data_IF_469875771606
#
_entry.id   IF_469875771606
#
_cell.length_a   1.000
_cell.length_b   1.000
_cell.length_c   1.000
_cell.angle_alpha   90.00
_cell.angle_beta   90.00
_cell.angle_gamma   90.00
#
_symmetry.space_group_name_H-M   'P 1'
#
loop_
_entity.id
_entity.type
_entity.pdbx_description
1 polymer ?
#
# COMPACT_ATOMS: atom_id res chain seq x y z
N UNK A 1 -164.42 -14.80 -57.05
CA UNK A 1 -165.72 -16.63 -57.45
C UNK A 1 -167.07 -15.91 -56.88
N UNK A 2 -167.47 -14.52 -57.08
CA UNK A 2 -168.99 -14.04 -57.26
C UNK A 2 -169.48 -14.72 -58.15
N UNK A 3 -168.91 -14.22 -59.13
CA UNK A 3 -169.57 -14.06 -60.69
C UNK A 3 -169.85 -15.52 -61.32
N UNK A 4 -169.61 -16.91 -60.70
CA UNK A 4 -169.34 -17.99 -61.27
C UNK A 4 -171.02 -18.90 -60.99
N UNK A 5 -171.78 -18.00 -59.73
CA UNK A 5 -172.66 -18.70 -59.09
C UNK A 5 -174.04 -17.93 -59.84
N UNK A 6 -173.94 -17.22 -60.00
CA UNK A 6 -175.62 -16.34 -60.28
C UNK A 6 -176.53 -17.59 -61.78
N UNK A 7 -176.22 -18.28 -62.17
CA UNK A 7 -177.30 -19.04 -62.99
C UNK A 7 -177.50 -20.23 -62.07
N UNK A 8 -176.60 -21.05 -61.45
CA UNK A 8 -176.60 -22.26 -60.43
C UNK A 8 -178.09 -21.52 -58.96
N UNK A 9 -177.47 -20.39 -59.08
CA UNK A 9 -178.79 -19.51 -57.65
C UNK A 9 -179.88 -19.26 -58.50
N UNK A 10 -180.24 -18.81 -59.86
CA UNK A 10 -181.34 -18.80 -60.77
C UNK A 10 -182.15 -20.30 -60.96
N UNK A 11 -181.23 -21.51 -61.18
CA UNK A 11 -182.05 -22.64 -61.02
C UNK A 11 -182.91 -22.86 -59.84
N UNK A 12 -182.04 -22.45 -58.63
CA UNK A 12 -182.59 -22.96 -57.34
C UNK A 12 -183.99 -22.19 -56.61
N UNK A 13 -183.53 -20.80 -57.07
CA UNK A 13 -184.81 -19.96 -57.27
C UNK A 13 -186.14 -20.17 -58.19
N UNK A 14 -185.99 -20.94 -59.02
CA UNK A 14 -186.86 -21.19 -60.04
C UNK A 14 -187.66 -22.37 -59.84
N UNK A 15 -186.97 -23.31 -59.51
CA UNK A 15 -187.51 -24.50 -58.64
C UNK A 15 -187.96 -24.49 -57.31
N UNK A 16 -187.76 -23.46 -56.30
CA UNK A 16 -188.40 -22.51 -55.25
C UNK A 16 -190.22 -21.98 -55.31
N UNK A 17 -190.11 -21.78 -56.32
CA UNK A 17 -191.22 -21.08 -57.18
C UNK A 17 -192.55 -21.45 -58.02
N UNK A 18 -192.50 -22.93 -58.03
CA UNK A 18 -193.35 -23.65 -59.20
C UNK A 18 -195.01 -23.62 -58.38
N UNK A 19 -195.73 -23.23 -59.63
CA UNK A 19 -197.17 -23.28 -59.16
C UNK A 19 -197.85 -24.97 -59.90
N UNK A 20 -199.18 -25.08 -59.52
CA UNK A 20 -199.82 -26.49 -59.54
C UNK A 20 -199.59 -26.72 -61.40
N UNK A 21 -200.46 -25.62 -61.88
CA UNK A 21 -199.81 -25.62 -63.81
C UNK A 21 -198.29 -25.60 -64.58
N UNK A 22 -197.32 -24.96 -63.91
CA UNK A 22 -195.89 -25.00 -64.07
C UNK A 22 -195.33 -26.53 -64.23
N UNK A 23 -195.64 -27.06 -63.40
CA UNK A 23 -195.43 -28.43 -62.95
C UNK A 23 -195.63 -28.92 -64.05
N UNK A 24 -196.77 -29.29 -64.84
CA UNK A 24 -197.33 -29.59 -65.85
C UNK A 24 -196.94 -29.50 -66.99
N UNK A 25 -196.47 -28.00 -67.65
CA UNK A 25 -195.72 -27.89 -68.97
C UNK A 25 -194.72 -26.69 -68.89
N UNK A 26 -193.75 -26.62 -67.65
CA UNK A 26 -192.30 -25.93 -67.62
C UNK A 26 -191.33 -26.51 -67.53
N UNK A 27 -190.92 -27.46 -68.32
CA UNK A 27 -190.30 -28.28 -67.94
C UNK A 27 -189.39 -27.86 -69.14
N UNK A 28 -189.37 -27.14 -69.68
CA UNK A 28 -188.58 -26.44 -71.06
C UNK A 28 -187.46 -25.37 -70.34
N UNK A 29 -188.21 -24.88 -69.33
CA UNK A 29 -187.34 -23.35 -68.71
C UNK A 29 -186.18 -24.00 -67.65
N UNK A 30 -186.63 -25.50 -67.18
CA UNK A 30 -185.63 -25.73 -65.65
C UNK A 30 -184.34 -26.44 -66.52
N UNK A 31 -184.58 -27.44 -68.08
CA UNK A 31 -184.11 -27.91 -68.64
C UNK A 31 -182.65 -27.02 -68.59
N UNK A 32 -183.11 -25.83 -69.34
CA UNK A 32 -182.36 -24.67 -69.95
C UNK A 32 -181.43 -23.96 -68.26
N UNK A 33 -181.79 -23.73 -67.48
CA UNK A 33 -181.19 -23.57 -66.44
C UNK A 33 -180.11 -24.58 -66.29
N UNK A 34 -180.52 -25.61 -66.01
CA UNK A 34 -180.05 -26.37 -65.43
C UNK A 34 -178.57 -26.70 -66.05
N UNK A 35 -178.15 -26.54 -67.80
CA UNK A 35 -177.45 -26.75 -69.08
C UNK A 35 -176.08 -25.83 -68.53
N UNK A 36 -176.94 -24.39 -68.53
CA UNK A 36 -176.03 -22.93 -67.47
C UNK A 36 -175.25 -23.55 -66.44
N UNK A 37 -175.74 -23.87 -65.25
CA UNK A 37 -175.80 -24.40 -64.44
C UNK A 37 -174.27 -25.50 -64.62
N UNK A 38 -174.22 -26.32 -64.95
CA UNK A 38 -173.57 -27.49 -65.19
C UNK A 38 -172.21 -26.80 -66.45
N UNK A 39 -172.68 -26.00 -66.96
CA UNK A 39 -171.61 -24.57 -67.93
C UNK A 39 -170.78 -24.27 -66.59
N UNK A 40 -171.50 -23.56 -66.15
CA UNK A 40 -170.49 -22.56 -65.20
C UNK A 40 -169.61 -23.35 -64.06
N UNK A 41 -170.57 -25.14 -63.72
CA UNK A 41 -169.39 -25.73 -63.36
C UNK A 41 -168.30 -25.89 -63.71
N UNK A 42 -168.42 -26.85 -64.76
CA UNK A 42 -167.49 -27.27 -65.53
C UNK A 42 -166.33 -25.83 -65.66
N UNK A 43 -166.93 -24.76 -65.79
CA UNK A 43 -165.78 -23.56 -65.86
C UNK A 43 -165.04 -23.35 -64.51
N UNK A 44 -165.95 -23.25 -63.63
CA UNK A 44 -165.16 -23.68 -61.86
C UNK A 44 -164.08 -24.62 -61.82
N UNK A 45 -164.64 -25.76 -61.90
CA UNK A 45 -163.34 -27.00 -61.99
C UNK A 45 -162.31 -26.62 -63.11
N UNK A 46 -162.53 -26.21 -64.34
CA UNK A 46 -161.84 -25.71 -65.14
C UNK A 46 -160.68 -24.91 -64.39
N UNK A 47 -161.12 -23.67 -64.16
CA UNK A 47 -160.23 -22.57 -63.36
C UNK A 47 -159.50 -22.99 -61.75
N UNK A 48 -160.27 -23.69 -60.96
CA UNK A 48 -159.51 -24.69 -60.01
C UNK A 48 -158.18 -25.41 -60.28
N UNK A 49 -158.67 -26.09 -61.85
CA UNK A 49 -157.04 -27.01 -61.87
C UNK A 49 -156.11 -26.31 -62.71
N UNK A 50 -156.51 -25.51 -63.13
CA UNK A 50 -155.51 -24.19 -63.95
C UNK A 50 -154.74 -23.44 -62.18
N UNK A 51 -155.46 -23.24 -61.87
CA UNK A 51 -154.75 -22.54 -60.19
C UNK A 51 -153.82 -23.29 -59.50
N UNK A 52 -154.36 -24.95 -59.77
CA UNK A 52 -153.45 -25.76 -58.90
C UNK A 52 -152.47 -26.14 -59.86
N UNK A 53 -152.56 -26.24 -61.19
CA UNK A 53 -151.46 -26.55 -61.72
C UNK A 53 -150.40 -25.06 -61.60
N UNK A 54 -151.01 -23.80 -61.60
CA UNK A 54 -149.74 -23.05 -61.24
C UNK A 54 -149.10 -22.42 -59.87
N UNK A 55 -150.17 -23.16 -58.88
CA UNK A 55 -149.17 -23.35 -57.68
C UNK A 55 -148.28 -24.23 -57.72
N UNK A 56 -148.72 -25.40 -58.29
CA UNK A 56 -147.26 -26.61 -58.66
C UNK A 56 -146.23 -25.98 -59.09
N UNK A 57 -146.69 -24.82 -60.24
CA UNK A 57 -145.32 -24.08 -60.95
C UNK A 57 -144.61 -23.42 -60.04
N UNK A 58 -145.34 -22.65 -59.49
CA UNK A 58 -144.42 -21.69 -58.04
C UNK A 58 -144.06 -22.13 -57.49
N UNK A 59 -144.07 -23.72 -56.38
CA UNK A 59 -143.44 -24.15 -55.28
C UNK A 59 -142.12 -25.06 -56.54
N UNK A 60 -142.44 -25.07 -57.63
CA UNK A 60 -140.94 -26.17 -58.16
C UNK A 60 -140.46 -24.50 -58.52
N UNK A 61 -140.65 -23.00 -59.11
CA UNK A 61 -139.81 -22.52 -58.99
C UNK A 61 -139.26 -21.39 -58.03
N UNK A 62 -139.89 -21.79 -56.71
CA UNK A 62 -139.74 -21.19 -55.49
C UNK A 62 -138.73 -22.44 -54.90
N UNK A 63 -138.30 -23.81 -55.29
CA UNK A 63 -137.64 -24.54 -55.01
C UNK A 63 -135.89 -23.95 -55.58
N UNK A 64 -136.59 -24.07 -56.95
CA UNK A 64 -134.87 -23.97 -57.37
C UNK A 64 -134.30 -22.79 -57.32
N UNK A 65 -135.51 -21.06 -56.81
CA UNK A 65 -134.48 -20.15 -56.52
C UNK A 65 -134.11 -20.38 -55.07
N UNK A 66 -134.61 -21.22 -54.16
CA UNK A 66 -133.74 -21.58 -53.13
C UNK A 66 -132.11 -22.32 -53.08
N UNK A 67 -132.44 -23.59 -54.19
CA UNK A 67 -131.36 -24.35 -54.40
C UNK A 67 -130.36 -22.76 -55.25
N UNK A 68 -130.44 -21.98 -56.07
CA UNK A 68 -129.99 -20.71 -56.39
C UNK A 68 -129.22 -19.93 -55.19
N UNK A 69 -130.07 -19.58 -54.45
CA UNK A 69 -129.21 -18.37 -53.39
C UNK A 69 -128.51 -19.18 -52.51
N UNK A 70 -128.88 -20.78 -52.14
CA UNK A 70 -127.79 -21.51 -51.48
C UNK A 70 -127.05 -21.60 -52.31
N UNK A 71 -126.47 -21.66 -53.21
CA UNK A 71 -125.03 -22.02 -54.08
C UNK A 71 -124.54 -20.93 -54.17
N UNK A 72 -125.01 -19.44 -54.47
CA UNK A 72 -124.32 -17.96 -54.26
C UNK A 72 -123.75 -17.95 -52.60
N UNK A 73 -124.87 -18.08 -51.67
CA UNK A 73 -124.15 -18.10 -50.42
C UNK A 73 -123.31 -18.83 -50.16
N UNK A 74 -122.85 -20.21 -50.60
CA UNK A 74 -121.51 -20.74 -50.44
C UNK A 74 -120.59 -20.37 -51.56
N UNK A 75 -121.26 -20.13 -52.22
CA UNK A 75 -120.21 -19.34 -53.28
C UNK A 75 -119.38 -18.04 -52.59
N UNK A 76 -120.07 -17.07 -52.52
CA UNK A 76 -120.11 -15.70 -51.17
C UNK A 76 -118.90 -16.13 -49.80
N UNK A 77 -119.31 -17.64 -49.45
CA UNK A 77 -118.34 -17.88 -48.30
C UNK A 77 -116.90 -18.29 -48.28
N UNK A 78 -117.14 -18.95 -49.89
CA UNK A 78 -115.51 -19.72 -50.55
C UNK A 78 -115.04 -18.28 -50.34
N UNK A 79 -115.34 -17.06 -51.52
CA UNK A 79 -114.81 -16.21 -51.63
C UNK A 79 -114.58 -15.07 -50.76
N UNK A 80 -114.94 -14.94 -49.34
CA UNK A 80 -115.20 -14.60 -48.37
C UNK A 80 -113.66 -14.74 -47.29
N UNK A 81 -113.79 -16.55 -47.34
CA UNK A 81 -112.94 -17.16 -46.83
C UNK A 81 -111.46 -17.53 -47.53
N UNK A 82 -111.13 -17.52 -48.94
CA UNK A 82 -109.92 -17.24 -49.89
C UNK A 82 -109.59 -15.32 -49.37
N UNK A 83 -110.55 -14.23 -49.55
CA UNK A 83 -110.00 -12.95 -48.89
C UNK A 83 -109.35 -12.82 -47.96
N UNK A 84 -109.82 -13.49 -46.74
CA UNK A 84 -108.71 -13.76 -45.59
C UNK A 84 -107.82 -14.62 -45.60
N UNK A 85 -107.69 -15.65 -46.33
CA UNK A 85 -106.61 -15.92 -46.38
C UNK A 85 -105.42 -15.45 -47.52
N UNK A 86 -105.74 -14.41 -48.38
CA UNK A 86 -104.87 -13.54 -49.37
C UNK A 86 -104.21 -12.96 -47.89
N UNK A 87 -105.37 -11.96 -47.34
CA UNK A 87 -105.20 -10.65 -46.52
C UNK A 87 -103.88 -11.18 -44.99
N UNK A 88 -104.15 -12.47 -44.59
CA UNK A 88 -103.24 -12.74 -43.59
C UNK A 88 -101.89 -13.48 -44.35
N UNK A 89 -101.87 -14.02 -45.99
CA UNK A 89 -100.87 -14.14 -46.51
C UNK A 89 -99.89 -12.83 -46.87
N UNK A 90 -101.36 -11.79 -47.31
CA UNK A 90 -100.29 -10.12 -47.74
C UNK A 90 -99.72 -9.54 -46.37
N UNK A 91 -100.24 -9.80 -45.28
CA UNK A 91 -99.75 -9.12 -44.01
C UNK A 91 -98.20 -10.00 -43.46
N UNK A 92 -98.09 -11.22 -43.34
CA UNK A 92 -97.09 -12.08 -43.34
C UNK A 92 -95.79 -11.97 -44.61
N UNK A 93 -96.08 -11.22 -45.53
CA UNK A 93 -95.19 -10.80 -46.69
C UNK A 93 -94.93 -9.54 -46.46
N UNK A 94 -95.82 -8.42 -46.20
CA UNK A 94 -95.44 -7.02 -45.05
C UNK A 94 -94.37 -7.16 -44.49
N UNK A 95 -95.06 -8.09 -43.08
CA UNK A 95 -93.34 -8.43 -42.20
C UNK A 95 -92.32 -8.58 -42.50
N UNK A 96 -92.27 -9.49 -43.68
CA UNK A 96 -91.14 -9.92 -44.17
C UNK A 96 -90.17 -8.92 -45.02
N UNK A 97 -91.02 -8.37 -45.61
CA UNK A 97 -90.39 -7.42 -46.43
C UNK A 97 -89.98 -6.08 -45.61
N UNK A 98 -90.23 -6.36 -44.09
CA UNK A 98 -89.65 -4.87 -43.10
C UNK A 98 -88.39 -5.47 -42.46
N UNK A 99 -88.46 -6.97 -41.88
CA UNK A 99 -87.58 -7.47 -41.33
C UNK A 99 -86.50 -7.56 -42.39
N UNK A 100 -86.75 -7.72 -43.86
CA UNK A 100 -85.32 -7.82 -44.65
C UNK A 100 -84.96 -5.97 -44.87
N UNK A 101 -85.82 -5.01 -45.01
CA UNK A 101 -85.24 -3.92 -44.63
C UNK A 101 -84.56 -3.50 -43.47
N UNK A 102 -84.83 -4.01 -42.86
CA UNK A 102 -84.13 -3.55 -41.13
C UNK A 102 -82.93 -4.37 -41.07
N UNK A 103 -83.01 -5.75 -41.98
CA UNK A 103 -81.63 -6.52 -42.29
C UNK A 103 -80.53 -6.09 -42.94
N UNK A 104 -81.12 -5.11 -43.82
CA UNK A 104 -80.91 -4.44 -45.37
C UNK A 104 -79.83 -3.02 -45.16
N UNK A 105 -80.77 -2.54 -43.70
CA UNK A 105 -79.78 -1.40 -42.89
C UNK A 105 -78.93 -2.07 -42.10
N UNK A 106 -79.39 -2.73 -41.00
CA UNK A 106 -78.07 -2.99 -40.30
C UNK A 106 -76.80 -3.59 -41.43
N UNK A 107 -76.40 -4.39 -42.29
CA UNK A 107 -75.97 -4.58 -43.04
C UNK A 107 -74.82 -3.17 -43.54
N UNK A 108 -75.90 -2.21 -44.34
CA UNK A 108 -74.77 -1.26 -44.38
C UNK A 108 -74.16 -0.64 -43.72
N UNK A 109 -74.81 -0.48 -42.42
CA UNK A 109 -74.22 0.11 -41.41
C UNK A 109 -73.09 -0.91 -41.16
N UNK A 110 -72.81 -2.08 -41.20
CA UNK A 110 -71.86 -2.84 -40.55
C UNK A 110 -70.87 -2.86 -41.78
N UNK A 111 -71.16 -2.87 -42.81
CA UNK A 111 -70.45 -2.54 -43.90
C UNK A 111 -69.65 -1.15 -44.13
N UNK A 112 -70.37 -0.21 -43.71
CA UNK A 112 -69.78 0.91 -43.80
C UNK A 112 -68.34 1.28 -42.33
N UNK A 113 -68.74 0.66 -41.47
CA UNK A 113 -67.98 0.46 -39.70
C UNK A 113 -66.93 -0.36 -40.48
N UNK A 114 -66.99 -1.79 -41.21
CA UNK A 114 -65.68 -2.44 -41.58
C UNK A 114 -64.78 -1.76 -42.74
N UNK A 115 -65.50 -0.80 -43.57
CA UNK A 115 -64.65 0.18 -44.39
C UNK A 115 -63.98 1.07 -43.72
N UNK A 116 -64.40 1.42 -42.64
CA UNK A 116 -63.95 2.32 -42.00
C UNK A 116 -63.00 1.98 -41.06
N UNK A 117 -63.12 1.20 -40.57
CA UNK A 117 -61.63 -0.06 -39.82
C UNK A 117 -60.80 -0.52 -40.78
N UNK A 118 -61.31 -0.45 -42.07
CA UNK A 118 -60.34 -0.80 -43.20
C UNK A 118 -58.68 -0.07 -43.49
N UNK A 119 -59.64 1.39 -43.39
CA UNK A 119 -59.16 2.27 -44.00
C UNK A 119 -58.61 2.47 -42.53
N UNK A 120 -58.58 2.69 -41.67
CA UNK A 120 -57.53 3.05 -40.18
C UNK A 120 -56.40 2.40 -39.81
N UNK A 121 -56.72 0.93 -39.88
CA UNK A 121 -55.94 -0.22 -40.14
C UNK A 121 -54.77 0.33 -41.29
N UNK A 122 -55.62 0.34 -42.56
CA UNK A 122 -54.32 0.82 -43.57
C UNK A 122 -53.39 1.99 -43.19
N UNK A 123 -54.02 2.99 -42.56
CA UNK A 123 -53.10 4.00 -42.25
C UNK A 123 -52.02 4.05 -40.83
N UNK A 124 -52.66 2.90 -39.76
CA UNK A 124 -51.95 2.56 -38.52
C UNK A 124 -50.57 1.40 -39.91
N UNK A 125 -51.02 1.00 -40.81
CA UNK A 125 -49.94 -0.32 -40.95
C UNK A 125 -48.88 0.90 -41.69
N UNK A 126 -49.18 1.76 -42.53
CA UNK A 126 -48.54 2.68 -42.73
C UNK A 126 -47.61 3.30 -42.37
N UNK A 127 -48.15 4.33 -41.52
CA UNK A 127 -47.27 5.09 -40.40
C UNK A 127 -46.14 3.85 -39.57
N UNK A 128 -46.83 2.82 -39.47
CA UNK A 128 -45.64 1.70 -38.67
C UNK A 128 -44.89 1.42 -40.10
N UNK A 129 -45.03 1.47 -41.12
CA UNK A 129 -43.95 1.09 -42.08
C UNK A 129 -42.75 1.97 -42.27
N UNK A 130 -43.29 3.25 -42.09
CA UNK A 130 -42.33 4.33 -42.41
C UNK A 130 -41.61 4.44 -40.79
N UNK A 131 -42.07 3.84 -39.63
CA UNK A 131 -41.39 4.16 -38.52
C UNK A 131 -40.63 3.38 -38.52
N UNK A 132 -40.71 1.80 -39.08
CA UNK A 132 -39.72 0.60 -39.42
C UNK A 132 -38.33 1.24 -40.22
N UNK A 133 -38.79 1.91 -41.15
CA UNK A 133 -37.88 2.14 -42.46
C UNK A 133 -36.76 2.88 -41.89
N UNK A 134 -37.48 4.34 -40.82
CA UNK A 134 -36.22 5.46 -39.82
C UNK A 134 -35.85 4.65 -39.51
N UNK A 135 -36.49 3.72 -38.41
CA UNK A 135 -35.21 2.53 -37.55
C UNK A 135 -34.61 2.47 -38.35
N UNK A 136 -34.47 1.62 -39.45
CA UNK A 136 -33.69 0.42 -39.89
C UNK A 136 -32.72 1.39 -40.35
N UNK A 137 -32.78 2.43 -41.05
CA UNK A 137 -31.79 3.75 -41.37
C UNK A 137 -30.92 3.86 -39.91
N UNK A 138 -31.55 4.33 -39.48
CA UNK A 138 -30.70 4.99 -38.66
C UNK A 138 -29.67 3.62 -37.52
N UNK A 139 -30.32 2.34 -37.62
CA UNK A 139 -29.84 1.20 -37.12
C UNK A 139 -28.21 1.08 -37.84
N UNK A 140 -28.57 1.18 -39.61
CA UNK A 140 -27.37 1.09 -40.44
C UNK A 140 -26.39 2.14 -40.17
N UNK A 141 -26.94 3.69 -39.97
CA UNK A 141 -25.76 4.84 -39.93
C UNK A 141 -25.28 4.27 -38.16
N UNK A 142 -25.86 4.02 -36.83
CA UNK A 142 -25.26 3.51 -35.90
C UNK A 142 -24.48 2.23 -35.84
N UNK A 143 -24.65 0.92 -37.05
CA UNK A 143 -23.70 0.08 -37.26
C UNK A 143 -22.67 0.24 -38.43
N UNK A 144 -22.49 1.58 -39.00
CA UNK A 144 -21.79 2.00 -39.57
C UNK A 144 -20.65 3.02 -38.45
N UNK A 145 -21.27 3.83 -38.24
CA UNK A 145 -20.30 4.47 -36.84
C UNK A 145 -19.69 3.81 -36.12
N UNK A 146 -20.14 2.51 -35.38
CA UNK A 146 -19.44 1.27 -34.04
C UNK A 146 -17.99 0.78 -35.32
N UNK A 147 -19.26 0.20 -36.59
CA UNK A 147 -17.56 -0.07 -36.93
C UNK A 147 -16.09 0.44 -37.29
N UNK A 148 -16.66 2.37 -37.76
CA UNK A 148 -15.15 3.51 -37.54
C UNK A 148 -14.95 2.87 -36.22
N UNK A 149 -15.80 3.44 -35.13
CA UNK A 149 -15.13 3.63 -34.28
C UNK A 149 -14.02 2.76 -33.38
N UNK A 150 -14.71 1.16 -33.48
CA UNK A 150 -14.09 0.13 -33.43
C UNK A 150 -12.44 0.04 -34.23
N UNK A 151 -12.58 0.04 -35.39
CA UNK A 151 -11.40 0.39 -36.27
C UNK A 151 -9.92 1.32 -35.99
N UNK A 152 -10.97 2.31 -35.56
CA UNK A 152 -9.92 3.82 -34.64
C UNK A 152 -9.77 3.16 -33.35
N UNK A 153 -10.19 2.50 -32.34
CA UNK A 153 -9.76 1.46 -31.33
C UNK A 153 -8.69 0.39 -31.55
N UNK A 154 -8.80 -0.62 -32.83
CA UNK A 154 -8.30 -1.08 -32.42
C UNK A 154 -6.48 -0.50 -33.41
N UNK A 155 -6.73 0.51 -33.99
CA UNK A 155 -5.34 1.52 -34.69
C UNK A 155 -5.00 1.91 -33.13
N UNK A 156 -5.45 2.58 -32.24
CA UNK A 156 -4.76 3.16 -31.32
C UNK A 156 -4.63 1.98 -30.49
N UNK A 157 -5.01 0.94 -29.88
CA UNK A 157 -4.21 -0.26 -29.43
C UNK A 157 -3.15 -0.48 -30.05
N UNK A 158 -3.08 -0.59 -31.56
CA UNK A 158 -1.59 -1.41 -31.87
C UNK A 158 -0.41 0.05 -32.14
N UNK A 159 -0.77 1.20 -32.41
CA UNK A 159 0.17 2.45 -32.24
C UNK A 159 0.30 2.28 -30.81
N UNK A 160 -0.23 2.45 -29.76
CA UNK A 160 -0.12 1.71 -28.10
C UNK A 160 1.42 0.72 -27.55
N UNK A 161 0.60 -0.23 -28.40
CA UNK A 161 1.51 -1.53 -28.90
C UNK A 161 2.99 -1.44 -29.11
N UNK A 162 3.21 -0.38 -30.17
CA UNK A 162 4.25 -0.29 -30.62
C UNK A 162 5.08 0.71 -30.01
N UNK A 163 4.29 1.65 -29.67
CA UNK A 163 5.09 2.58 -28.84
C UNK A 163 5.45 2.03 -27.33
N UNK A 164 4.77 1.07 -26.62
CA UNK A 164 5.30 0.58 -25.57
C UNK A 164 6.16 -0.62 -25.93
N UNK A 165 6.43 -1.12 -26.97
CA UNK A 165 7.77 -2.09 -27.39
C UNK A 165 8.45 -1.45 -27.40
N UNK A 166 8.64 -0.37 -28.21
CA UNK A 166 9.59 0.57 -28.37
C UNK A 166 10.41 1.45 -27.01
N UNK A 167 9.59 1.97 -26.49
CA UNK A 167 9.89 1.90 -25.04
C UNK A 167 10.47 1.17 -24.32
N UNK A 168 10.14 0.08 -24.24
CA UNK A 168 10.79 -1.19 -23.35
C UNK A 168 11.93 -1.33 -24.27
N UNK A 169 12.05 -1.32 -25.58
CA UNK A 169 13.35 -1.79 -26.00
C UNK A 169 14.21 -0.24 -25.61
N UNK A 170 14.21 0.80 -25.58
CA UNK A 170 15.29 1.86 -24.48
C UNK A 170 15.19 1.43 -23.25
N UNK A 171 14.47 1.13 -22.64
CA UNK A 171 14.24 0.98 -21.37
C UNK A 171 15.45 -0.48 -20.68
N UNK A 172 15.42 -1.34 -21.67
CA UNK A 172 16.53 -2.60 -21.83
C UNK A 172 18.11 -1.37 -22.05
N UNK A 173 17.83 -0.74 -23.15
CA UNK A 173 19.05 -0.62 -23.66
C UNK A 173 19.73 0.50 -22.48
N UNK A 174 18.90 1.43 -21.69
CA UNK A 174 19.47 2.20 -20.47
C UNK A 174 20.07 1.42 -19.46
N UNK A 175 19.23 0.27 -18.82
CA UNK A 175 19.45 -0.60 -18.07
C UNK A 175 20.48 -1.04 -18.11
N UNK A 176 21.40 -1.65 -19.76
CA UNK A 176 22.17 -2.51 -20.24
C UNK A 176 23.08 -1.72 -19.73
N UNK A 177 23.18 -0.27 -20.40
CA UNK A 177 23.83 0.70 -20.79
C UNK A 177 24.32 0.90 -18.98
N UNK A 178 23.90 1.10 -18.08
CA UNK A 178 23.65 1.60 -16.75
C UNK A 178 24.61 0.50 -16.36
N UNK A 179 24.50 -1.10 -16.16
CA UNK A 179 25.01 -1.92 -15.71
C UNK A 179 26.50 -2.03 -16.33
N UNK A 180 26.73 -1.61 -17.46
CA UNK A 180 28.09 -1.82 -18.25
C UNK A 180 28.87 -0.47 -17.52
N UNK A 181 28.46 0.66 -17.34
CA UNK A 181 28.82 1.67 -16.35
C UNK A 181 29.43 1.08 -15.17
N UNK A 182 28.44 0.87 -14.57
CA UNK A 182 28.83 0.65 -13.09
C UNK A 182 29.98 -0.76 -13.24
N UNK A 183 29.71 -1.85 -14.05
CA UNK A 183 31.21 -2.64 -13.93
C UNK A 183 31.77 -2.39 -14.41
N UNK A 184 32.29 -1.60 -15.55
CA UNK A 184 33.51 -0.46 -15.99
C UNK A 184 34.02 0.46 -14.95
N UNK A 185 33.21 0.91 -13.91
CA UNK A 185 33.58 1.77 -12.59
C UNK A 185 33.72 1.04 -11.57
N UNK A 186 33.58 -0.33 -11.49
CA UNK A 186 33.88 -1.52 -10.85
C UNK A 186 35.15 -1.92 -10.83
N UNK A 187 35.27 -2.41 -12.12
CA UNK A 187 36.83 -2.50 -12.28
C UNK A 187 37.60 -1.82 -12.47
N UNK A 188 37.59 -0.44 -13.22
CA UNK A 188 38.59 0.56 -12.22
C UNK A 188 38.99 1.19 -10.80
N UNK A 189 38.42 0.65 -10.50
CA UNK A 189 38.03 0.90 -8.96
C UNK A 189 39.39 -0.29 -8.22
N UNK A 190 38.48 -1.80 -8.59
CA UNK A 190 39.33 -2.67 -8.48
C UNK A 190 41.14 -2.63 -9.03
N UNK A 191 41.38 -2.08 -10.28
CA UNK A 191 42.33 -2.13 -10.59
C UNK A 191 42.92 -1.11 -9.78
N UNK A 192 42.57 0.16 -9.45
CA UNK A 192 43.30 1.44 -8.65
C UNK A 192 43.65 0.50 -7.21
N UNK A 193 42.95 0.27 -7.03
CA UNK A 193 43.57 -0.71 -5.80
C UNK A 193 44.33 -1.48 -5.52
N UNK A 194 43.99 -2.57 -6.80
CA UNK A 194 45.21 -3.49 -6.97
C UNK A 194 46.91 -3.42 -7.10
N UNK A 195 46.76 -1.80 -8.00
CA UNK A 195 47.82 -0.76 -8.35
C UNK A 195 48.74 -0.33 -6.80
N UNK A 196 47.66 0.25 -6.23
CA UNK A 196 48.17 0.52 -4.76
C UNK A 196 48.79 -0.17 -3.77
N UNK A 197 48.04 -1.82 -3.72
CA UNK A 197 48.81 -2.64 -3.27
C UNK A 197 50.23 -3.29 -3.39
N UNK A 198 49.78 -3.18 -5.22
CA UNK A 198 51.19 -3.27 -5.64
C UNK A 198 52.27 -2.37 -5.12
N UNK A 199 52.30 -1.31 -5.45
CA UNK A 199 53.01 0.10 -5.10
C UNK A 199 53.33 -0.18 -3.88
N UNK A 200 52.70 -0.23 -2.90
CA UNK A 200 52.93 -0.49 -1.07
C UNK A 200 53.61 -1.63 -1.04
N UNK A 201 53.31 -3.21 -1.55
CA UNK A 201 53.99 -4.32 -1.33
C UNK A 201 55.40 -4.31 -2.17
N UNK A 202 55.98 -3.35 -2.97
CA UNK A 202 57.24 -2.90 -4.03
C UNK A 202 57.81 -2.21 -3.07
N UNK A 203 57.21 -0.85 -2.58
CA UNK A 203 57.93 -0.16 -1.32
C UNK A 203 58.64 -0.91 0.12
N UNK A 204 57.60 -2.19 0.37
CA UNK A 204 58.01 -2.73 2.06
C UNK A 204 58.99 -3.55 0.87
N UNK A 205 59.24 -4.28 0.53
CA UNK A 205 59.87 -5.07 -0.43
C UNK A 205 61.85 -4.60 -0.66
N UNK A 206 61.72 -3.10 -1.04
CA UNK A 206 62.51 -2.67 -1.48
C UNK A 206 62.95 -2.36 -0.22
N UNK A 207 62.66 -1.85 0.85
CA UNK A 207 62.92 -1.14 1.52
C UNK A 207 63.41 -2.56 2.87
N UNK A 208 62.97 -3.83 2.79
CA UNK A 208 63.34 -5.10 3.49
C UNK A 208 65.16 -5.35 2.91
N UNK A 209 65.06 -5.78 1.45
CA UNK A 209 65.74 -5.64 0.55
C UNK A 209 67.03 -5.47 1.03
N UNK A 210 66.67 -3.73 0.98
CA UNK A 210 68.08 -2.56 1.16
C UNK A 210 68.64 -2.81 2.63
N UNK A 211 67.58 -3.47 3.50
CA UNK A 211 68.09 -3.46 4.96
C UNK A 211 68.93 -4.39 5.20
N UNK A 212 68.34 -5.72 4.92
CA UNK A 212 69.05 -6.62 4.78
C UNK A 212 70.46 -6.54 4.12
N UNK A 213 70.55 -6.26 3.13
CA UNK A 213 71.77 -5.50 1.85
C UNK A 213 73.04 -5.05 3.04
N UNK A 214 72.79 -3.96 3.33
CA UNK A 214 73.07 -3.33 4.45
C UNK A 214 73.53 -3.65 5.47
N UNK A 215 72.75 -4.49 6.69
CA UNK A 215 72.97 -5.14 7.26
C UNK A 215 74.18 -6.62 7.09
N UNK A 216 74.23 -6.99 6.14
CA UNK A 216 74.95 -8.26 5.54
C UNK A 216 76.14 -7.46 5.40
N UNK A 217 76.27 -6.45 4.38
CA UNK A 217 77.44 -5.73 4.03
C UNK A 217 78.42 -4.89 5.64
N UNK A 218 77.33 -4.84 6.36
CA UNK A 218 78.36 -3.87 7.33
C UNK A 218 78.57 -5.05 8.68
N UNK A 219 77.69 -6.46 8.68
CA UNK A 219 77.55 -7.10 9.62
C UNK A 219 76.82 -6.85 10.60
N UNK A 220 75.61 -6.11 10.53
CA UNK A 220 75.02 -5.86 11.52
C UNK A 220 73.61 -7.14 11.81
N UNK A 221 73.39 -7.72 12.67
CA UNK A 221 72.36 -8.84 13.14
C UNK A 221 70.68 -8.29 13.05
N UNK A 222 70.35 -8.68 11.53
CA UNK A 222 69.41 -8.56 11.39
C UNK A 222 67.97 -9.80 11.74
N UNK A 223 67.03 -9.49 12.69
CA UNK A 223 66.56 -10.16 12.94
C UNK A 223 64.72 -10.22 12.15
N UNK A 224 64.42 -11.47 11.06
CA UNK A 224 63.32 -11.60 10.32
C UNK A 224 62.24 -11.83 11.52
N UNK A 225 62.31 -12.83 12.38
CA UNK A 225 61.29 -12.81 13.20
C UNK A 225 61.89 -12.68 14.65
N UNK A 226 60.91 -11.59 15.37
CA UNK A 226 60.93 -11.16 16.28
C UNK A 226 60.57 -11.88 17.59
N UNK A 227 60.95 -11.96 18.88
CA UNK A 227 60.10 -13.17 20.57
C UNK A 227 59.27 -11.95 20.54
N UNK A 228 58.84 -10.87 19.75
CA UNK A 228 57.39 -10.42 20.53
C UNK A 228 56.30 -9.99 20.00
N UNK A 229 55.37 -9.06 20.56
CA UNK A 229 53.82 -9.35 19.86
C UNK A 229 54.17 -7.87 19.08
N UNK A 230 53.87 -7.89 17.53
CA UNK A 230 53.67 -6.78 16.72
C UNK A 230 54.27 -6.99 15.17
N UNK A 231 54.67 -7.43 15.23
CA UNK A 231 55.40 -8.47 13.68
C UNK A 231 55.51 -6.36 12.89
N UNK A 232 57.18 -6.03 13.31
CA UNK A 232 57.49 -5.35 12.89
C UNK A 232 58.10 -5.48 11.48
N UNK A 233 57.96 -4.33 10.07
CA UNK A 233 58.12 -4.99 8.95
C UNK A 233 59.71 -5.30 8.96
N UNK A 234 60.89 -4.58 9.65
CA UNK A 234 62.02 -4.71 9.96
C UNK A 234 62.60 -4.56 11.36
N UNK A 235 63.50 -5.20 11.45
CA UNK A 235 63.94 -5.21 13.22
C UNK A 235 65.60 -5.49 12.93
N UNK A 236 66.56 -4.92 13.60
CA UNK A 236 68.14 -4.83 13.81
C UNK A 236 68.25 -5.29 15.14
N UNK A 237 69.28 -5.95 15.68
CA UNK A 237 69.96 -6.36 16.88
C UNK A 237 70.98 -5.52 17.29
N UNK A 238 70.76 -4.74 17.89
CA UNK A 238 72.20 -3.45 17.98
C UNK A 238 72.38 -3.59 19.81
N UNK A 239 73.38 -3.76 20.30
CA UNK A 239 73.91 -3.71 21.32
C UNK A 239 72.60 -4.67 22.20
N UNK A 240 72.24 -5.98 22.09
CA UNK A 240 70.99 -6.52 22.43
C UNK A 240 69.50 -6.16 22.83
N UNK A 241 69.45 -5.12 22.09
CA UNK A 241 68.40 -3.92 21.78
C UNK A 241 67.92 -4.60 20.42
N UNK A 242 66.46 -4.42 20.70
CA UNK A 242 65.95 -4.68 19.09
C UNK A 242 65.11 -3.20 18.31
N UNK A 243 65.82 -2.63 17.57
CA UNK A 243 65.69 -1.18 16.56
C UNK A 243 64.61 -1.69 15.78
N UNK A 244 63.48 -1.23 15.83
CA UNK A 244 62.51 -1.14 14.46
C UNK A 244 62.38 -0.22 13.10
N UNK A 245 61.99 -0.75 12.49
CA UNK A 245 62.33 0.09 11.04
C UNK A 245 60.77 -0.16 10.31
N UNK A 246 59.67 0.61 10.30
CA UNK A 246 58.60 0.42 9.78
C UNK A 246 58.41 0.69 8.51
N UNK A 247 57.76 0.16 7.53
CA UNK A 247 57.78 0.85 6.16
C UNK A 247 56.51 1.62 6.38
N UNK A 248 56.06 2.72 5.86
CA UNK A 248 55.28 3.52 5.26
C UNK A 248 54.94 4.13 4.22
N UNK A 249 54.33 4.10 3.43
CA UNK A 249 54.01 4.62 2.47
C UNK A 249 52.58 4.81 2.06
N UNK A 250 52.31 6.02 1.33
CA UNK A 250 50.65 6.57 1.28
C UNK A 250 50.03 5.90 0.34
N UNK A 251 48.52 5.75 1.07
CA UNK A 251 47.90 4.69 0.22
C UNK A 251 47.24 5.18 -1.19
N UNK A 252 47.85 6.56 -1.56
CA UNK A 252 46.65 6.95 -2.72
C UNK A 252 47.46 7.91 -3.03
N UNK A 253 46.83 8.51 -4.28
CA UNK A 253 47.96 9.49 -5.51
C UNK A 253 47.63 10.93 -4.79
N UNK A 254 46.32 10.92 -3.19
CA UNK A 254 46.77 12.07 -2.86
C UNK A 254 47.47 12.35 -2.04
N UNK A 255 48.90 12.61 -1.34
CA UNK A 255 49.57 12.88 -0.63
C UNK A 255 49.12 13.74 0.60
N UNK A 256 47.81 14.61 1.01
CA UNK A 256 47.67 15.45 1.41
C UNK A 256 47.18 14.76 3.02
N UNK A 257 46.70 13.57 3.06
CA UNK A 257 46.21 12.67 4.02
C UNK A 257 47.55 12.04 4.54
N UNK A 258 48.98 12.07 4.01
CA UNK A 258 49.99 11.37 4.17
C UNK A 258 50.41 11.49 5.98
N UNK A 259 50.51 13.15 5.94
CA UNK A 259 51.11 13.62 7.30
C UNK A 259 50.11 13.14 8.60
N UNK A 260 48.89 12.85 8.67
CA UNK A 260 47.94 12.46 9.59
C UNK A 260 47.94 10.50 9.55
N UNK A 261 48.31 10.38 8.63
CA UNK A 261 48.44 8.91 8.79
C UNK A 261 49.56 8.59 8.78
N UNK A 262 50.80 9.37 9.18
CA UNK A 262 52.50 8.84 9.81
C UNK A 262 51.85 9.04 11.14
N UNK A 263 51.38 10.19 11.62
CA UNK A 263 50.89 10.76 12.82
C UNK A 263 50.51 9.60 13.49
N UNK A 264 48.79 8.97 13.16
CA UNK A 264 48.52 8.14 13.48
C UNK A 264 49.54 6.57 13.87
N UNK A 265 50.12 6.36 12.63
CA UNK A 265 51.39 5.33 12.93
C UNK A 265 52.32 5.36 14.07
N UNK A 266 52.74 7.06 14.10
CA UNK A 266 53.61 7.02 15.38
C UNK A 266 53.13 6.51 16.48
N UNK A 267 51.85 6.91 16.76
CA UNK A 267 50.57 6.79 18.30
C UNK A 267 50.85 5.70 18.44
N UNK A 268 50.69 4.84 17.25
CA UNK A 268 50.33 3.18 16.89
C UNK A 268 51.49 2.35 17.50
N UNK A 269 52.66 2.85 17.04
CA UNK A 269 53.99 2.54 17.36
C UNK A 269 54.27 2.14 18.98
N UNK A 270 53.56 2.73 19.91
CA UNK A 270 53.63 1.87 21.30
C UNK A 270 53.35 0.57 21.61
N UNK A 271 52.43 -0.18 20.27
CA UNK A 271 52.53 -1.32 20.39
C UNK A 271 54.17 -2.52 20.48
N UNK A 272 54.92 -1.34 19.95
CA UNK A 272 56.54 -2.50 19.95
C UNK A 272 57.67 -2.00 21.57
N UNK A 273 57.23 -0.60 22.03
CA UNK A 273 58.18 -0.43 22.65
C UNK A 273 57.37 -0.53 24.43
N UNK A 274 56.80 -1.51 24.40
CA UNK A 274 56.09 -1.69 25.72
C UNK A 274 56.61 -3.19 25.87
N UNK A 275 57.16 -4.14 25.07
CA UNK A 275 58.28 -5.26 24.98
C UNK A 275 59.13 -4.95 25.23
N UNK A 276 60.04 -5.85 26.31
CA UNK A 276 61.23 -5.90 26.62
C UNK A 276 62.30 -5.78 25.76
N UNK A 277 63.80 -5.04 25.85
CA UNK A 277 64.45 -4.60 24.97
C UNK A 277 64.64 -4.41 23.67
N UNK A 278 63.25 -3.75 23.75
CA UNK A 278 62.86 -2.86 22.49
C UNK A 278 63.85 -1.40 22.48
N UNK A 279 64.43 -0.43 21.58
CA UNK A 279 64.60 0.44 22.07
C UNK A 279 63.69 1.66 21.72
N UNK A 280 63.36 2.57 22.74
CA UNK A 280 62.51 3.49 22.78
C UNK A 280 62.56 4.50 21.72
N UNK A 281 63.18 4.00 20.60
CA UNK A 281 63.40 5.13 19.22
C UNK A 281 63.03 4.01 18.58
N UNK A 282 62.07 4.52 17.72
CA UNK A 282 61.36 3.68 16.65
C UNK A 282 61.63 4.83 15.22
N UNK A 283 61.30 3.89 14.01
CA UNK A 283 61.84 4.45 12.61
C UNK A 283 60.71 4.05 11.79
N UNK A 284 60.01 5.02 11.65
CA UNK A 284 58.63 4.58 10.10
C UNK A 284 59.97 5.42 8.72
N UNK A 285 60.18 4.40 8.32
CA UNK A 285 60.56 4.36 6.68
C UNK A 285 59.57 4.88 5.89
N UNK A 286 59.90 5.74 5.36
CA UNK A 286 58.92 6.09 3.91
C UNK A 286 59.79 6.88 2.49
N UNK A 287 59.11 6.66 1.33
CA UNK A 287 59.37 6.81 0.23
C UNK A 287 60.23 8.43 -0.23
N UNK A 288 61.50 8.09 -0.36
CA UNK A 288 61.43 9.60 -0.78
C UNK A 288 60.96 10.49 -1.25
N UNK A 289 60.15 10.24 -2.16
CA UNK A 289 59.28 11.83 -2.71
C UNK A 289 57.92 12.12 -1.89
N UNK A 290 58.08 11.47 -0.58
CA UNK A 290 56.56 11.53 0.08
C UNK A 290 57.54 12.86 1.58
N UNK A 291 58.15 13.02 1.39
CA UNK A 291 59.48 14.30 2.59
C UNK A 291 58.67 15.53 2.35
N UNK A 292 58.34 15.90 1.01
CA UNK A 292 57.78 17.30 0.71
C UNK A 292 56.56 17.64 1.63
N UNK A 293 55.97 16.38 1.77
CA UNK A 293 55.00 17.01 2.18
C UNK A 293 54.14 16.65 4.04
N UNK A 294 55.73 16.13 4.35
CA UNK A 294 56.21 16.04 5.96
C UNK A 294 56.45 17.48 6.51
N UNK A 295 55.69 18.22 7.35
CA UNK A 295 56.23 18.90 7.94
C UNK A 295 57.31 18.26 9.35
N UNK A 296 56.71 17.80 10.06
CA UNK A 296 57.01 17.12 11.43
C UNK A 296 58.09 15.33 10.97
N UNK A 297 58.94 15.31 11.49
CA UNK A 297 60.00 13.80 11.34
C UNK A 297 60.21 13.72 12.41
N UNK A 298 59.87 14.02 13.49
CA UNK A 298 59.82 13.85 14.99
C UNK A 298 58.95 13.68 15.85
N UNK A 299 58.25 12.72 16.31
CA UNK A 299 57.29 12.59 17.44
C UNK A 299 57.61 12.02 18.85
N UNK A 300 57.67 13.01 19.39
CA UNK A 300 58.39 12.42 20.96
C UNK A 300 57.20 12.65 21.79
N UNK A 301 56.47 11.34 21.99
CA UNK A 301 55.96 10.81 23.05
C UNK A 301 56.14 10.89 24.66
N UNK A 302 55.53 10.15 25.12
CA UNK A 302 55.69 10.62 26.96
C UNK A 302 57.03 9.14 27.40
N UNK A 303 56.94 8.41 26.62
CA UNK A 303 58.18 6.73 26.57
C UNK A 303 58.65 6.82 25.95
N UNK A 304 58.58 7.52 24.46
CA UNK A 304 59.20 7.05 23.12
C UNK A 304 59.09 8.02 21.85
N UNK A 305 60.21 7.71 21.43
CA UNK A 305 60.56 8.93 20.48
C UNK A 305 60.72 8.10 19.19
N UNK A 306 59.56 8.12 18.12
CA UNK A 306 59.40 8.26 16.55
C UNK A 306 60.01 9.17 15.37
N UNK A 307 61.12 8.37 14.78
CA UNK A 307 61.35 9.54 13.89
C UNK A 307 61.22 8.78 12.26
N UNK A 308 60.29 10.01 11.45
CA UNK A 308 60.38 10.07 10.23
C UNK A 308 61.45 9.22 9.17
N UNK A 309 61.82 8.61 8.79
CA UNK A 309 63.47 8.67 7.87
C UNK A 309 62.81 8.38 6.45
N UNK A 310 63.97 8.96 5.90
CA UNK A 310 63.89 8.59 4.24
C UNK A 310 64.59 7.17 4.10
N UNK A 311 64.22 6.32 2.89
CA UNK A 311 64.99 5.13 2.62
C UNK A 311 65.96 5.31 2.19
N UNK A 312 66.58 6.80 1.72
CA UNK A 312 68.23 6.66 1.45
C UNK A 312 68.75 7.05 2.97
N UNK A 313 68.13 7.20 3.57
CA UNK A 313 68.49 7.75 5.25
C UNK A 313 69.03 6.38 5.95
N UNK A 314 68.72 4.71 5.13
CA UNK A 314 68.63 4.02 5.72
C UNK A 314 70.53 3.40 6.22
N UNK A 315 71.24 3.30 5.14
CA UNK A 315 72.18 3.35 5.49
C UNK A 315 73.17 4.13 6.59
N UNK A 316 73.22 5.39 6.45
CA UNK A 316 74.09 6.45 7.30
C UNK A 316 73.25 6.32 8.83
N UNK A 317 72.19 6.17 9.09
CA UNK A 317 71.23 6.06 10.29
C UNK A 317 71.91 4.68 10.62
N UNK A 318 71.91 2.84 9.98
CA UNK A 318 72.17 2.01 10.64
C UNK A 318 73.75 1.84 11.53
N UNK A 319 74.52 2.59 10.14
CA UNK A 319 76.19 3.05 11.10
C UNK A 319 76.15 4.13 11.99
N UNK A 320 75.49 4.91 11.57
CA UNK A 320 75.92 6.07 13.24
C UNK A 320 75.05 5.02 14.24
N UNK A 321 74.03 4.32 14.23
CA UNK A 321 73.55 3.75 15.70
C UNK A 321 74.30 2.87 15.86
N UNK A 322 75.36 1.59 15.06
CA UNK A 322 76.13 0.77 15.10
C UNK A 322 77.55 1.69 16.13
N UNK A 323 77.71 3.05 15.53
CA UNK A 323 78.77 3.26 15.93
C UNK A 323 78.62 4.42 17.28
N UNK A 324 77.22 4.89 17.69
CA UNK A 324 76.90 4.72 18.91
C UNK A 324 77.20 3.42 19.45
N UNK A 325 76.97 2.52 19.32
CA UNK A 325 77.11 0.92 20.18
C UNK A 325 78.82 1.03 20.45
N UNK A 326 79.74 1.39 19.54
CA UNK A 326 81.14 1.59 19.39
C UNK A 326 81.61 2.56 20.26
N UNK A 327 80.49 3.40 20.40
CA UNK A 327 80.86 4.89 21.43
C UNK A 327 80.53 4.53 22.59
N UNK A 328 79.28 3.60 23.17
CA UNK A 328 78.81 3.56 24.35
C UNK A 328 79.79 2.22 24.63
N UNK A 329 80.62 1.33 23.94
CA UNK A 329 81.64 0.36 24.17
C UNK A 329 83.03 1.48 24.29
N UNK A 330 83.38 2.26 23.42
CA UNK A 330 84.59 3.69 23.76
C UNK A 330 84.87 4.55 24.60
N UNK A 331 82.88 4.64 25.33
CA UNK A 331 82.81 5.20 27.00
C UNK A 331 83.72 4.51 28.01
N UNK A 332 84.72 4.13 28.33
CA UNK A 332 85.22 4.88 29.43
C UNK A 332 84.71 6.59 29.65
N UNK A 333 83.65 6.40 29.94
CA UNK A 333 83.31 7.27 30.80
C UNK A 333 84.87 7.22 31.83
N UNK A 334 86.19 8.41 32.30
CA UNK A 334 87.11 8.40 32.59
C UNK A 334 86.58 7.72 33.89
N UNK A 335 87.82 6.45 34.59
CA UNK A 335 87.54 5.94 35.82
C UNK A 335 86.74 6.56 37.01
N UNK A 336 87.54 7.79 37.24
CA UNK A 336 86.89 9.23 37.59
C UNK A 336 85.59 9.71 37.25
N UNK A 337 84.89 9.72 36.37
CA UNK A 337 83.43 9.98 35.83
C UNK A 337 83.10 9.46 36.22
N UNK A 338 82.69 8.42 36.07
CA UNK A 338 82.14 6.89 36.57
C UNK A 338 82.29 6.42 38.39
N UNK A 339 83.14 6.82 38.93
CA UNK A 339 83.32 6.63 40.15
C UNK A 339 82.74 8.21 40.61
N UNK A 340 82.64 9.03 40.23
CA UNK A 340 82.01 10.34 40.20
C UNK A 340 80.85 10.08 40.74
N UNK A 341 79.79 9.83 39.77
CA UNK A 341 78.59 9.68 39.15
C UNK A 341 77.93 8.38 40.62
N UNK A 342 78.54 7.74 40.77
CA UNK A 342 78.53 6.28 41.47
C UNK A 342 78.30 7.02 42.84
N UNK A 343 79.86 7.98 43.38
CA UNK A 343 79.71 8.52 44.49
C UNK A 343 78.45 9.60 44.55
N UNK A 344 77.96 10.30 43.60
CA UNK A 344 76.69 10.61 43.96
C UNK A 344 75.52 10.66 43.79
N UNK A 345 75.24 9.53 42.99
CA UNK A 345 74.06 8.67 43.20
C UNK A 345 74.21 7.53 44.49
N UNK A 346 75.44 7.59 45.14
CA UNK A 346 75.21 6.50 46.32
C UNK A 346 75.12 7.40 47.76
N UNK A 347 75.77 8.66 47.42
CA UNK A 347 75.06 9.92 48.44
C UNK A 347 74.08 10.12 48.23
N UNK A 348 73.35 9.97 47.37
CA UNK A 348 71.53 10.35 47.03
C UNK A 348 70.74 9.28 47.64
N UNK A 349 71.13 8.21 47.40
CA UNK A 349 70.56 6.45 47.85
C UNK A 349 70.38 6.56 49.38
N UNK A 350 71.80 7.21 49.95
CA UNK A 350 72.17 7.01 51.39
C UNK A 350 71.44 8.47 52.11
N UNK A 351 71.60 9.48 51.91
CA UNK A 351 70.55 10.53 52.42
C UNK A 351 68.91 10.22 51.79
N UNK A 352 68.79 9.40 50.58
CA UNK A 352 67.21 9.13 50.68
C UNK A 352 67.14 8.13 51.90
N UNK A 353 67.80 6.96 51.57
CA UNK A 353 67.24 5.91 52.70
C UNK A 353 67.08 6.87 54.28
N UNK A 354 68.40 7.41 54.56
CA UNK A 354 68.10 8.05 55.60
C UNK A 354 67.09 9.02 56.06
N UNK A 355 66.80 9.99 55.06
CA UNK A 355 65.43 10.34 55.38
C UNK A 355 64.24 9.55 55.55
N UNK A 356 64.03 8.71 54.76
CA UNK A 356 62.91 7.93 55.09
C UNK A 356 63.24 6.93 56.23
N UNK A 357 64.36 6.50 56.82
CA UNK A 357 64.12 6.00 58.22
C UNK A 357 63.77 7.38 59.27
N UNK A 358 64.48 8.08 59.37
CA UNK A 358 64.29 9.52 60.16
C UNK A 358 62.99 10.10 60.18
N UNK A 359 61.91 9.70 58.85
CA UNK A 359 60.54 10.20 58.55
C UNK A 359 59.87 8.77 59.49
N UNK A 360 60.29 7.69 59.35
CA UNK A 360 59.74 6.22 59.80
C UNK A 360 59.99 6.08 61.34
N UNK A 361 60.65 7.00 61.64
CA UNK A 361 61.48 6.85 63.23
C UNK A 361 60.03 8.39 63.88
N UNK A 362 60.05 9.30 63.30
CA UNK A 362 59.01 10.50 63.83
C UNK A 362 57.63 10.28 63.40
N UNK A 363 57.73 9.25 62.44
CA UNK A 363 56.23 8.96 62.49
C UNK A 363 55.32 7.80 63.48
N UNK A 364 56.31 6.99 63.94
CA UNK A 364 56.63 6.24 64.75
C UNK A 364 55.99 7.00 66.66
N UNK A 365 57.36 7.71 66.37
CA UNK A 365 57.08 8.49 67.60
C UNK A 365 55.59 9.42 67.61
N UNK A 366 55.17 9.94 66.63
CA UNK A 366 54.07 10.66 66.27
C UNK A 366 52.29 9.54 66.79
N UNK A 367 53.08 8.31 65.92
CA UNK A 367 51.33 7.32 66.42
C UNK A 367 51.69 7.61 67.77
N UNK A 368 52.84 7.01 68.35
CA UNK A 368 53.16 7.18 69.87
C UNK A 368 52.60 7.53 70.61
N UNK A 369 52.29 9.10 70.76
CA UNK A 369 52.06 10.32 70.94
C UNK A 369 50.32 10.57 70.60
N UNK A 370 49.88 9.96 69.93
CA UNK A 370 48.65 9.87 69.31
C UNK A 370 48.60 8.78 70.40
N UNK A 371 48.04 7.97 70.34
CA UNK A 371 48.35 6.79 71.10
C UNK A 371 47.66 7.20 72.53
N UNK A 372 48.99 7.54 73.25
CA UNK A 372 48.95 7.97 74.60
C UNK A 372 48.03 9.03 74.83
N UNK A 373 47.79 10.14 73.55
CA UNK A 373 46.98 10.99 74.11
C UNK A 373 45.37 10.26 73.96
N UNK A 374 44.81 9.97 72.95
CA UNK A 374 43.47 8.94 73.01
C UNK A 374 43.13 8.21 74.20
N UNK A 375 44.69 7.59 74.96
CA UNK A 375 44.39 6.78 75.78
C UNK A 375 44.34 7.82 77.35
N UNK A 376 44.96 8.75 77.71
CA UNK A 376 45.33 9.62 78.67
C UNK A 376 43.78 10.56 78.43
N UNK A 377 43.25 11.13 77.37
CA UNK A 377 42.22 12.17 77.86
C UNK A 377 40.49 11.77 78.04
N UNK A 378 39.90 12.30 78.47
CA UNK A 378 38.56 11.86 78.68
C UNK A 378 37.30 11.96 77.61
N UNK A 379 35.98 11.81 77.29
CA UNK A 379 35.53 11.36 76.24
C UNK A 379 35.15 12.82 75.71
N UNK A 380 35.29 13.97 76.81
CA UNK A 380 34.47 14.70 76.11
C UNK A 380 35.57 15.67 75.30
N UNK A 381 37.07 15.48 76.42
CA UNK A 381 37.88 16.19 75.46
C UNK A 381 38.18 15.83 73.93
N UNK A 382 38.47 14.58 73.83
CA UNK A 382 38.33 13.74 72.59
C UNK A 382 37.34 14.37 71.87
N UNK A 383 36.22 14.39 71.70
CA UNK A 383 35.23 14.60 70.92
C UNK A 383 35.29 16.35 70.52
N UNK A 384 35.93 17.45 71.26
CA UNK A 384 36.36 18.55 70.69
C UNK A 384 37.95 18.58 70.10
N UNK A 385 38.69 17.94 70.34
CA UNK A 385 39.79 17.49 69.37
C UNK A 385 39.52 17.02 68.13
N UNK A 386 39.05 16.19 68.33
CA UNK A 386 38.14 15.48 66.56
C UNK A 386 37.17 16.89 66.13
N UNK A 387 36.58 17.48 66.94
CA UNK A 387 35.89 18.69 65.76
C UNK A 387 36.65 19.82 65.54
N UNK A 388 38.22 19.97 66.21
CA UNK A 388 38.92 20.60 66.00
C UNK A 388 39.94 19.88 64.54
N UNK A 389 40.72 18.69 64.82
CA UNK A 389 40.98 18.35 63.74
C UNK A 389 40.79 17.88 62.39
N UNK A 390 39.10 17.63 62.62
CA UNK A 390 37.73 17.84 61.43
C UNK A 390 38.22 19.10 60.53
N UNK A 391 38.33 20.27 61.37
CA UNK A 391 38.31 21.74 60.45
C UNK A 391 39.74 22.50 60.13
N UNK A 392 40.94 21.44 60.37
CA UNK A 392 42.45 21.91 59.45
C UNK A 392 42.20 20.87 58.51
N UNK A 393 42.67 21.40 57.68
CA UNK A 393 43.38 20.96 56.09
C UNK A 393 44.59 21.58 55.82
N UNK A 394 45.59 20.66 55.68
CA UNK A 394 46.61 20.42 55.74
C UNK A 394 46.79 19.39 54.05
N UNK A 395 47.15 20.03 53.09
CA UNK A 395 48.19 19.37 51.95
C UNK A 395 49.17 19.62 51.41
N UNK A 396 49.41 18.40 51.21
CA UNK A 396 51.23 19.00 50.65
C UNK A 396 50.89 19.49 49.44
N UNK A 397 52.24 20.59 49.10
CA UNK A 397 51.93 20.97 47.77
C UNK A 397 52.00 19.81 46.51
N UNK A 398 50.81 19.84 45.63
CA UNK A 398 50.56 19.28 44.47
C UNK A 398 51.47 19.40 42.88
N UNK A 399 52.41 18.77 43.08
CA UNK A 399 53.24 18.62 41.77
C UNK A 399 52.09 18.74 40.45
N UNK A 400 52.40 19.81 39.51
CA UNK A 400 51.88 19.55 38.00
C UNK A 400 52.66 19.22 36.95
N UNK A 401 52.35 18.20 36.15
CA UNK A 401 53.17 17.59 34.99
C UNK A 401 53.95 18.35 33.88
N UNK A 402 53.38 19.74 34.08
CA UNK A 402 54.73 20.67 32.65
C UNK A 402 55.62 21.53 33.33
N UNK A 403 55.72 21.69 35.03
CA UNK A 403 56.71 22.92 35.09
C UNK A 403 57.59 22.02 36.47
N UNK A 404 58.70 21.88 35.25
CA UNK A 404 59.86 21.66 36.53
C UNK A 404 59.74 22.30 37.16
N UNK A 405 60.50 21.87 38.93
CA UNK A 405 61.00 22.30 40.05
C UNK A 405 62.47 23.16 39.81
N UNK A 406 62.30 24.70 39.67
CA UNK A 406 63.30 25.25 39.39
C UNK A 406 64.42 25.67 40.66
N UNK A 407 65.76 24.93 40.75
CA UNK A 407 66.71 25.49 41.76
C UNK A 407 66.74 26.34 42.42
N UNK A 408 66.50 27.29 41.50
CA UNK A 408 66.91 28.89 42.21
C UNK A 408 65.17 28.92 43.26
N UNK A 409 64.01 28.43 42.97
CA UNK A 409 62.72 28.66 43.66
C UNK A 409 62.86 27.72 45.15
N UNK A 410 63.30 26.63 44.63
CA UNK A 410 64.05 25.86 46.10
C UNK A 410 64.79 26.72 47.17
N UNK A 411 65.97 27.44 46.40
CA UNK A 411 67.12 27.77 47.36
C UNK A 411 66.55 29.18 48.09
N UNK A 412 65.29 30.02 47.32
CA UNK A 412 64.56 30.97 47.76
C UNK A 412 63.47 30.65 49.00
N UNK A 413 62.88 29.74 48.70
CA UNK A 413 62.10 29.24 49.55
C UNK A 413 62.59 28.94 50.86
N UNK A 414 63.87 28.03 51.13
CA UNK A 414 65.17 27.71 51.77
C UNK A 414 65.48 29.02 52.72
N UNK A 415 65.77 29.69 52.34
CA UNK A 415 66.53 31.12 52.80
C UNK A 415 65.19 31.76 53.48
N UNK A 416 63.79 31.71 52.77
CA UNK A 416 62.92 32.63 53.08
C UNK A 416 62.46 31.66 54.67
N UNK A 417 62.63 30.39 54.63
CA UNK A 417 62.19 29.24 55.62
C UNK A 417 63.29 29.77 56.74
N UNK A 418 64.72 29.75 56.48
CA UNK A 418 65.94 29.75 57.89
C UNK A 418 65.96 31.67 58.24
N UNK A 419 65.12 32.49 56.93
CA UNK A 419 64.28 33.76 57.94
C UNK A 419 62.96 33.58 58.90
N UNK A 420 62.64 33.08 58.68
CA UNK A 420 61.22 33.06 59.37
C UNK A 420 61.62 31.93 60.78
N UNK A 421 62.55 31.00 60.48
CA UNK A 421 62.91 30.04 61.75
C UNK A 421 63.58 31.07 62.99
N UNK A 422 64.82 31.95 62.16
CA UNK A 422 65.49 33.21 63.01
C UNK A 422 64.44 34.01 63.41
N UNK A 423 63.65 34.61 63.13
CA UNK A 423 62.43 35.35 63.67
C UNK A 423 62.06 34.43 65.08
N UNK A 424 62.06 32.95 64.26
CA UNK A 424 61.46 32.59 65.62
C UNK A 424 61.74 31.94 66.77
N UNK A 425 63.29 32.77 66.79
CA UNK A 425 64.26 32.51 67.65
C UNK A 425 65.11 31.25 67.75
N UNK A 426 64.86 30.38 66.31
CA UNK A 426 65.32 28.80 66.20
C UNK A 426 66.29 29.38 65.38
N UNK A 427 67.65 28.82 66.02
CA UNK A 427 68.87 28.94 65.78
C UNK A 427 69.28 27.93 65.02
N UNK A 428 69.33 28.19 63.58
CA UNK A 428 69.60 27.27 62.53
C UNK A 428 71.40 27.51 61.85
N UNK A 429 72.31 27.25 62.97
CA UNK A 429 73.38 26.98 62.38
C UNK A 429 73.79 25.87 62.47
N UNK A 430 73.74 25.47 60.77
CA UNK A 430 73.83 24.45 60.43
C UNK A 430 75.60 23.96 60.32
N UNK A 431 76.42 24.49 59.93
CA UNK A 431 77.84 24.21 60.32
C UNK A 431 77.84 23.29 62.11
N UNK A 432 77.52 23.61 63.04
CA UNK A 432 77.71 23.56 64.76
C UNK A 432 76.66 22.05 65.05
N UNK A 433 75.64 21.77 64.21
CA UNK A 433 74.64 20.79 64.16
C UNK A 433 75.25 19.68 63.43
N UNK A 434 75.49 19.97 62.18
CA UNK A 434 76.08 18.93 61.30
C UNK A 434 77.43 18.08 61.71
N UNK A 435 77.88 18.53 62.51
CA UNK A 435 79.22 18.12 62.67
C UNK A 435 79.47 17.86 64.24
N UNK A 436 78.31 17.54 64.62
CA UNK A 436 77.93 17.07 65.95
C UNK A 436 76.94 15.84 65.80
N UNK A 437 75.54 16.26 65.37
CA UNK A 437 74.97 14.36 64.33
C UNK A 437 76.32 13.84 63.62
N UNK A 438 77.13 14.28 63.13
CA UNK A 438 77.68 12.77 62.15
C UNK A 438 79.02 12.66 63.32
N UNK A 439 78.79 12.66 64.78
CA UNK A 439 79.87 12.26 65.68
C UNK A 439 79.08 11.35 66.55
N UNK A 440 77.55 11.42 66.65
CA UNK A 440 76.81 10.41 67.16
C UNK A 440 77.26 8.53 66.31
N UNK A 441 77.55 7.61 67.03
CA UNK A 441 78.11 6.57 66.77
C UNK A 441 76.34 5.73 66.90
N UNK A 442 76.16 5.57 65.61
CA UNK A 442 74.60 5.17 65.48
C UNK A 442 74.75 3.78 65.44
N UNK A 443 75.55 2.93 65.70
CA UNK A 443 76.05 1.50 66.70
C UNK A 443 77.30 1.17 66.71
N UNK A 444 77.84 1.04 67.86
CA UNK A 444 78.89 0.13 68.45
C UNK A 444 78.47 -1.18 68.37
N UNK A 445 78.91 -2.39 67.71
CA UNK A 445 79.16 -3.32 68.27
C UNK A 445 81.04 -3.95 68.19
N UNK A 446 81.23 -3.39 69.18
CA UNK A 446 82.80 -4.06 69.58
C UNK A 446 83.27 -5.51 69.65
N UNK A 447 83.18 -6.04 68.14
CA UNK A 447 84.09 -7.46 68.74
C UNK A 447 85.21 -7.37 67.54
N UNK A 448 86.82 -7.55 68.02
CA UNK A 448 87.67 -7.56 67.34
C UNK A 448 87.85 -8.78 66.59
N UNK A 449 87.51 -9.13 64.84
CA UNK A 449 87.62 -10.30 64.54
C UNK A 449 89.05 -10.88 64.40
N UNK A 450 89.74 -11.40 64.92
CA UNK A 450 90.57 -12.65 65.10
C UNK A 450 90.52 -13.53 64.20
N UNK A 451 90.51 -13.00 62.67
CA UNK A 451 91.28 -14.06 62.08
C UNK A 451 91.11 -13.05 60.77
N UNK A 452 92.77 -13.00 60.13
CA UNK A 452 93.15 -13.01 58.92
C UNK A 452 94.73 -12.19 59.03
N UNK A 453 95.81 -13.34 59.67
CA UNK A 453 96.91 -13.26 59.04
C UNK A 453 97.52 -13.05 57.79
N UNK A 454 97.93 -11.90 57.24
CA UNK A 454 98.93 -12.06 55.97
C UNK A 454 98.83 -12.75 55.00
N UNK A 455 98.71 -12.01 54.07
CA UNK A 455 98.62 -12.22 52.88
C UNK A 455 99.26 -11.23 51.81
N UNK A 456 99.86 -10.48 52.04
CA UNK A 456 101.10 -9.61 51.56
C UNK A 456 102.38 -10.41 51.10
N UNK A 457 103.09 -11.31 50.39
CA UNK A 457 103.50 -11.31 49.29
C UNK A 457 103.30 -11.13 47.86
#
# INVERSE_FOLDING_TARGET
MDFFLDNTRRLFDSLKSLSLWNRLFGWGQIKSQLVEANGELQKLSATANAIKAENTRLENTLSVEKVALKNVQDGFNRVSTELEVIKTSQHHQTEKLKELQDKNVTLETLNHQYLKRGQELANELNGSKQKLETQDKYNQELKEENSKLKKEDEFRRQEYSNAMASLREIQRKIQDDREQEQLIKNQAEILRIRKLKETWLKHEENVKNRMRAICHRHGIEYVDKVPFKGKPDNTVRINDEYIIFDAKSPAGDDLSNFPSYVKAQAEGAMKYVKEENVRKEVFLVVPTNTLEYLETFEYRLSDYTVYVIARDSLEPMLLTLRRIEEYEFAEQMSPEERENICRVIGKFVHLSKRRIQIDGFFAKQFFELVYRTEADLSKDFLEKVAEFERSEKLNPPQEKREKQISTKELEADAEKIQGEAQQKGIDMQDNLLMKEINKLPLYFTTEPDKSQQDLFE
#
